data_IF_113533983523
#
_entry.id   IF_113533983523
#
_cell.length_a   1.000
_cell.length_b   1.000
_cell.length_c   1.000
_cell.angle_alpha   90.00
_cell.angle_beta   90.00
_cell.angle_gamma   90.00
#
_symmetry.space_group_name_H-M   'P 1'
#
loop_
_entity.id
_entity.type
_entity.pdbx_description
1 polymer ?
#
# COMPACT_ATOMS: atom_id res chain seq x y z
N UNK A 1 1.47 -12.52 -21.64
CA UNK A 1 0.09 -11.62 -21.26
C UNK A 1 -1.22 -12.53 -22.10
N UNK A 2 -1.99 -13.06 -21.30
CA UNK A 2 -3.04 -14.24 -21.76
C UNK A 2 -4.56 -12.94 -22.29
N UNK A 3 -4.69 -12.09 -21.47
CA UNK A 3 -5.52 -10.94 -22.21
C UNK A 3 -4.21 -9.49 -22.55
N UNK A 4 -5.29 -8.85 -23.29
CA UNK A 4 -4.57 -7.78 -24.04
C UNK A 4 -4.55 -6.28 -23.07
N UNK A 5 -5.37 -6.20 -22.31
CA UNK A 5 -5.72 -5.30 -21.28
C UNK A 5 -5.03 -5.04 -20.08
N UNK A 6 -4.07 -6.40 -19.64
CA UNK A 6 -2.37 -6.39 -18.42
C UNK A 6 -1.94 -5.69 -18.82
N UNK A 7 -1.32 -5.17 -20.11
CA UNK A 7 -0.63 -4.47 -20.86
C UNK A 7 -0.67 -3.10 -20.15
N UNK A 8 -1.35 -2.45 -19.36
CA UNK A 8 -1.28 -1.55 -18.57
C UNK A 8 -1.28 -1.22 -17.60
N UNK A 9 -0.73 -2.64 -16.57
CA UNK A 9 0.25 -2.73 -15.53
C UNK A 9 1.32 -2.34 -15.93
N UNK A 10 1.92 -2.06 -16.85
CA UNK A 10 3.50 -2.25 -17.27
C UNK A 10 3.60 -0.22 -17.07
N UNK A 11 3.09 0.29 -17.00
CA UNK A 11 2.75 2.16 -17.20
C UNK A 11 3.16 1.68 -15.59
N UNK A 12 2.00 1.17 -14.60
CA UNK A 12 2.04 1.60 -13.14
C UNK A 12 3.49 0.69 -12.40
N UNK A 13 4.47 -0.56 -13.37
CA UNK A 13 5.33 -0.71 -12.75
C UNK A 13 6.51 0.01 -12.89
N UNK A 14 6.70 0.52 -14.31
CA UNK A 14 7.72 1.48 -14.43
C UNK A 14 7.73 2.59 -13.71
N UNK A 15 6.31 3.46 -13.28
CA UNK A 15 6.48 4.16 -12.44
C UNK A 15 6.55 4.13 -11.11
N UNK A 16 6.30 3.06 -10.68
CA UNK A 16 6.93 2.30 -9.12
C UNK A 16 8.38 1.88 -9.14
N UNK A 17 9.13 2.28 -10.29
CA UNK A 17 10.50 1.73 -10.06
C UNK A 17 11.02 2.79 -9.96
N UNK A 18 10.95 3.57 -10.71
CA UNK A 18 11.29 5.35 -10.87
C UNK A 18 10.97 5.79 -9.34
N UNK A 19 9.91 5.58 -8.71
CA UNK A 19 9.27 6.75 -7.89
C UNK A 19 10.32 5.96 -6.48
N UNK A 20 10.12 4.67 -7.04
CA UNK A 20 11.62 3.81 -5.69
C UNK A 20 12.81 4.53 -5.59
N UNK A 21 13.52 4.42 -7.13
CA UNK A 21 14.69 4.94 -6.91
C UNK A 21 14.71 6.74 -6.51
N UNK A 22 13.62 7.45 -6.52
CA UNK A 22 13.87 8.70 -6.18
C UNK A 22 13.66 8.62 -4.26
N UNK A 23 12.82 7.65 -4.03
CA UNK A 23 12.67 7.30 -2.66
C UNK A 23 14.27 6.78 -2.17
N UNK A 24 14.96 6.27 -2.63
CA UNK A 24 16.36 5.81 -2.08
C UNK A 24 16.96 7.05 -1.96
N UNK A 25 17.34 7.76 -3.25
CA UNK A 25 17.60 9.22 -3.09
C UNK A 25 18.08 9.78 -2.10
N UNK A 26 16.50 10.56 -1.69
CA UNK A 26 15.98 11.02 -0.45
C UNK A 26 16.41 10.41 0.65
N UNK A 27 16.52 9.34 0.58
CA UNK A 27 16.78 8.57 2.27
C UNK A 27 18.39 8.46 1.88
N UNK A 28 19.41 8.58 1.04
CA UNK A 28 20.98 8.70 1.07
C UNK A 28 20.77 10.44 1.28
N UNK A 29 20.28 11.37 1.24
CA UNK A 29 20.34 12.76 1.43
C UNK A 29 20.45 12.98 2.64
N UNK A 30 18.94 11.93 3.53
CA UNK A 30 19.08 12.18 4.54
C UNK A 30 19.95 11.56 5.68
N UNK A 31 20.33 10.00 5.49
CA UNK A 31 21.44 9.43 5.94
C UNK A 31 22.37 10.58 6.46
N UNK A 32 22.83 11.17 5.34
CA UNK A 32 24.18 12.55 5.39
C UNK A 32 24.19 13.47 6.12
N UNK A 33 22.81 13.65 6.22
CA UNK A 33 22.19 14.88 7.36
C UNK A 33 22.08 14.19 8.66
N UNK A 34 22.39 13.27 9.19
CA UNK A 34 22.21 12.72 10.62
C UNK A 34 23.86 12.86 10.67
N UNK A 35 24.60 12.84 10.15
CA UNK A 35 25.95 13.30 10.28
C UNK A 35 27.29 14.39 10.09
N UNK A 36 26.03 15.49 8.69
CA UNK A 36 26.53 16.02 8.29
C UNK A 36 24.91 17.09 8.11
N UNK A 37 24.78 17.98 10.11
CA UNK A 37 23.77 18.23 9.72
C UNK A 37 23.01 19.76 9.03
N UNK A 38 24.09 20.01 8.65
CA UNK A 38 24.30 21.43 7.68
C UNK A 38 23.87 20.90 6.14
N UNK A 39 24.13 19.71 6.01
CA UNK A 39 24.31 19.23 4.66
C UNK A 39 23.11 19.38 3.71
N UNK A 40 22.56 20.41 2.76
CA UNK A 40 21.62 21.30 1.93
C UNK A 40 20.76 21.60 2.42
N UNK A 41 21.70 22.52 3.94
CA UNK A 41 20.22 23.65 4.50
C UNK A 41 20.99 24.91 3.83
N UNK A 42 19.79 25.81 3.67
CA UNK A 42 18.50 26.01 4.09
C UNK A 42 17.68 25.21 2.66
N UNK A 43 18.33 24.95 1.81
CA UNK A 43 17.27 24.86 0.15
C UNK A 43 16.47 23.43 0.31
N UNK A 44 17.03 22.42 1.42
CA UNK A 44 15.97 21.11 1.66
C UNK A 44 16.58 20.68 3.20
N UNK A 45 15.61 21.56 3.51
CA UNK A 45 15.48 21.04 5.47
C UNK A 45 15.35 19.21 5.96
N UNK A 46 15.55 18.82 6.18
CA UNK A 46 15.31 17.32 6.86
C UNK A 46 13.90 16.94 7.06
N UNK A 47 13.33 17.56 7.37
CA UNK A 47 11.84 17.85 7.10
C UNK A 47 11.12 17.08 6.11
N UNK A 48 11.84 17.86 4.90
CA UNK A 48 11.42 18.11 3.47
C UNK A 48 11.25 16.47 3.16
N UNK A 49 13.20 16.80 3.21
CA UNK A 49 13.71 15.03 2.58
C UNK A 49 12.78 14.11 3.12
N UNK A 50 12.70 13.94 4.55
CA UNK A 50 11.87 12.90 5.47
C UNK A 50 10.81 13.07 4.39
N UNK A 51 9.66 13.95 4.32
CA UNK A 51 8.40 13.84 3.57
C UNK A 51 8.14 13.66 2.23
N UNK A 52 9.58 13.61 1.48
CA UNK A 52 9.61 13.39 -0.04
C UNK A 52 10.01 11.88 0.36
N UNK A 53 10.92 11.59 0.94
CA UNK A 53 11.49 9.96 1.31
C UNK A 53 10.28 9.26 1.81
N UNK A 54 9.07 9.44 2.66
CA UNK A 54 8.23 8.40 3.03
C UNK A 54 7.03 8.97 2.20
N UNK A 55 7.09 9.63 1.86
CA UNK A 55 5.51 9.61 0.48
C UNK A 55 5.84 9.01 -0.96
N UNK A 56 7.06 9.64 -1.36
CA UNK A 56 7.37 8.60 -2.34
C UNK A 56 7.43 7.19 -2.29
N UNK A 57 7.84 6.49 -1.11
CA UNK A 57 7.58 4.99 -0.58
C UNK A 57 6.10 4.52 -0.59
N UNK A 58 5.26 5.50 0.02
CA UNK A 58 3.66 4.93 -0.13
C UNK A 58 3.35 5.23 -1.74
N UNK A 59 3.66 5.92 -2.31
CA UNK A 59 2.99 6.02 -4.26
C UNK A 59 3.27 5.19 -4.59
N UNK A 60 4.64 4.83 -4.60
CA UNK A 60 5.37 3.97 -5.32
C UNK A 60 4.49 2.76 -5.46
N UNK A 61 4.26 1.87 -3.54
CA UNK A 61 3.89 0.88 -3.53
C UNK A 61 2.77 0.98 -3.47
N UNK A 62 1.56 2.01 -4.11
CA UNK A 62 0.60 2.03 -4.28
C UNK A 62 0.40 1.46 -6.00
N UNK A 63 1.44 2.53 -6.53
CA UNK A 63 1.89 2.10 -7.85
C UNK A 63 1.83 1.04 -8.02
N UNK A 64 2.65 0.27 -7.02
CA UNK A 64 3.07 -1.38 -7.47
C UNK A 64 1.51 -2.38 -7.33
N UNK A 65 0.82 -1.92 -6.62
CA UNK A 65 -0.38 -2.23 -5.95
C UNK A 65 -1.32 -2.43 -7.44
N UNK A 66 -1.83 -1.21 -7.57
CA UNK A 66 -2.49 -1.09 -8.73
C UNK A 66 -1.36 -1.46 -9.96
N UNK A 67 -0.92 -1.73 -10.54
CA UNK A 67 0.09 -2.68 -11.72
C UNK A 67 -0.02 -3.91 -11.23
N UNK A 68 0.10 -4.92 -10.21
CA UNK A 68 -0.35 -6.05 -9.72
C UNK A 68 -1.54 -6.52 -10.02
N UNK A 69 -2.54 -5.63 -9.53
CA UNK A 69 -4.00 -5.83 -9.76
C UNK A 69 -4.89 -5.73 -10.99
N UNK A 70 -4.17 -5.03 -11.85
CA UNK A 70 -4.33 -4.99 -13.31
C UNK A 70 -3.66 -6.06 -13.80
N UNK A 71 -2.62 -6.43 -14.02
CA UNK A 71 -1.79 -7.44 -14.27
C UNK A 71 -2.59 -9.12 -13.84
N UNK A 72 -3.37 -9.38 -12.31
CA UNK A 72 -3.60 -10.95 -12.29
C UNK A 72 -5.22 -10.35 -12.21
N UNK A 73 -5.68 -9.72 -12.11
CA UNK A 73 -7.21 -9.70 -12.21
C UNK A 73 -7.59 -10.00 -13.39
N UNK A 74 -7.46 -9.76 -14.73
CA UNK A 74 -8.46 -10.12 -15.66
C UNK A 74 -8.12 -11.20 -16.16
N UNK A 75 -6.86 -12.04 -15.74
CA UNK A 75 -6.13 -13.09 -15.76
C UNK A 75 -7.31 -14.63 -15.25
N UNK A 76 -7.00 -13.98 -13.36
CA UNK A 76 -7.98 -14.33 -12.51
C UNK A 76 -9.75 -14.51 -12.85
N UNK A 77 -10.51 -13.24 -13.24
CA UNK A 77 -11.83 -13.01 -13.49
C UNK A 77 -11.91 -13.85 -15.33
N UNK A 78 -10.90 -14.27 -15.75
CA UNK A 78 -10.91 -14.94 -17.00
C UNK A 78 -11.49 -14.13 -18.58
N UNK A 79 -11.65 -12.56 -18.05
CA UNK A 79 -12.19 -11.72 -18.59
C UNK A 79 -11.54 -10.26 -18.78
N UNK A 80 -11.07 -9.74 -20.40
CA UNK A 80 -10.20 -8.27 -20.22
C UNK A 80 -10.59 -7.23 -18.77
N UNK A 81 -10.44 -6.78 -18.46
CA UNK A 81 -9.96 -5.58 -17.87
C UNK A 81 -11.81 -4.75 -18.37
N UNK A 82 -12.06 -4.47 -17.23
CA UNK A 82 -13.60 -3.26 -17.73
C UNK A 82 -13.33 -2.27 -18.37
N UNK A 83 -12.58 -1.18 -18.15
CA UNK A 83 -11.67 -0.13 -18.35
C UNK A 83 -10.73 0.05 -18.75
N UNK A 84 -9.65 -0.36 -19.54
CA UNK A 84 -8.39 -0.20 -19.91
C UNK A 84 -7.98 1.20 -19.98
N UNK A 85 -8.92 2.14 -21.01
CA UNK A 85 -8.81 3.56 -20.82
C UNK A 85 -8.49 3.84 -19.57
N UNK A 86 -9.49 3.90 -18.35
CA UNK A 86 -9.85 4.79 -17.72
C UNK A 86 -8.39 4.36 -16.14
N UNK A 87 -7.56 2.99 -16.61
CA UNK A 87 -6.18 2.64 -15.67
C UNK A 87 -5.24 3.90 -16.24
N UNK A 88 -5.43 3.71 -17.47
CA UNK A 88 -4.42 4.51 -18.47
C UNK A 88 -4.72 6.25 -18.25
N UNK A 89 -5.80 6.47 -18.06
CA UNK A 89 -5.86 8.32 -17.36
C UNK A 89 -5.79 8.35 -16.06
N UNK A 90 -6.21 7.14 -15.59
CA UNK A 90 -6.11 7.27 -13.79
C UNK A 90 -4.63 7.59 -13.64
N UNK A 91 -3.87 6.27 -14.13
CA UNK A 91 -2.17 6.55 -14.15
C UNK A 91 -2.06 7.60 -13.93
N UNK A 92 -2.46 8.99 -15.09
CA UNK A 92 -1.63 9.74 -15.94
C UNK A 92 -1.46 10.80 -14.28
N UNK A 93 -3.50 10.65 -13.65
CA UNK A 93 -4.02 11.91 -12.82
C UNK A 93 -2.79 11.85 -11.93
N UNK A 94 -3.01 10.09 -11.20
CA UNK A 94 -2.08 10.42 -10.26
C UNK A 94 -0.59 10.22 -10.10
N UNK A 95 0.20 10.14 -11.24
CA UNK A 95 1.44 10.00 -10.94
C UNK A 95 1.59 11.78 -11.24
N UNK A 96 1.15 12.44 -11.98
CA UNK A 96 1.22 13.73 -11.86
C UNK A 96 0.79 14.10 -11.11
N UNK A 97 -0.33 14.46 -9.80
CA UNK A 97 -0.73 14.57 -8.55
C UNK A 97 0.64 14.34 -7.75
N UNK A 98 1.25 13.12 -7.53
CA UNK A 98 2.38 13.06 -6.96
C UNK A 98 3.74 14.01 -6.82
N UNK A 99 3.74 14.37 -8.93
CA UNK A 99 5.14 14.89 -9.00
C UNK A 99 4.78 16.63 -8.42
N UNK A 100 3.43 16.96 -8.54
CA UNK A 100 3.01 18.36 -8.07
C UNK A 100 3.13 18.47 -6.63
N UNK A 101 3.24 17.48 -6.02
CA UNK A 101 2.83 17.20 -4.46
C UNK A 101 4.48 17.38 -4.03
N UNK A 102 4.98 16.37 -4.33
CA UNK A 102 6.80 16.73 -4.54
C UNK A 102 7.21 18.09 -4.62
N UNK A 103 6.49 18.30 -6.20
CA UNK A 103 7.29 19.60 -6.28
C UNK A 103 6.92 21.10 -5.57
N UNK A 104 5.49 20.38 -4.93
CA UNK A 104 5.18 21.55 -3.34
C UNK A 104 5.51 21.86 -2.94
N UNK A 105 6.37 20.11 -1.92
CA UNK A 105 7.39 19.72 -0.88
C UNK A 105 8.81 21.05 -0.60
N UNK A 106 9.37 20.68 -2.37
CA UNK A 106 10.04 21.40 -2.39
C UNK A 106 10.28 22.39 -3.18
N UNK A 107 9.80 23.43 -3.34
CA UNK A 107 9.49 24.33 -4.22
C UNK A 107 8.89 25.55 -3.26
N UNK A 108 8.05 25.69 -2.28
CA UNK A 108 7.37 26.40 -1.40
C UNK A 108 7.80 25.69 0.46
N UNK A 109 7.95 26.40 0.79
CA UNK A 109 7.73 26.35 2.21
C UNK A 109 6.93 25.97 2.88
N UNK A 110 6.87 25.22 3.96
CA UNK A 110 5.68 24.16 3.78
C UNK A 110 4.58 24.16 4.66
N UNK A 111 4.69 25.40 5.23
CA UNK A 111 3.35 26.64 5.78
C UNK A 111 2.98 27.43 4.59
N UNK A 112 3.72 27.75 3.83
CA UNK A 112 2.96 28.26 2.73
C UNK A 112 2.38 27.57 1.51
N UNK A 113 3.00 26.80 1.77
CA UNK A 113 2.05 25.51 0.67
C UNK A 113 0.57 25.28 1.68
N UNK A 114 0.50 24.92 2.63
CA UNK A 114 -0.62 25.14 3.34
C UNK A 114 -1.53 25.92 3.21
N UNK A 115 -0.94 27.16 3.14
CA UNK A 115 -1.99 28.24 3.02
C UNK A 115 -2.42 28.70 1.49
N UNK A 116 -1.56 28.51 0.58
CA UNK A 116 -1.83 28.37 -0.68
C UNK A 116 -2.79 27.28 -1.27
N UNK A 117 -3.33 26.37 -0.65
CA UNK A 117 -3.94 24.65 -0.75
C UNK A 117 -4.65 25.11 0.47
N UNK A 118 -5.05 26.04 1.03
CA UNK A 118 -6.38 26.38 1.44
C UNK A 118 -6.66 25.22 2.86
N UNK A 119 -5.75 24.69 3.30
CA UNK A 119 -5.42 23.60 4.30
C UNK A 119 -6.18 24.09 5.45
N UNK A 120 -6.74 25.68 5.86
CA UNK A 120 -7.16 26.08 7.26
C UNK A 120 -8.80 25.56 7.08
N UNK A 121 -9.36 25.82 5.41
CA UNK A 121 -10.94 24.90 5.60
C UNK A 121 -10.96 23.39 5.95
N UNK A 122 -10.15 23.18 5.61
CA UNK A 122 -10.13 21.01 6.06
C UNK A 122 -8.76 21.00 6.63
N UNK A 123 -8.34 21.17 7.94
CA UNK A 123 -6.87 21.04 7.92
C UNK A 123 -6.74 19.14 8.12
N UNK A 124 -6.10 18.61 7.51
CA UNK A 124 -5.54 17.25 7.33
C UNK A 124 -3.96 17.50 7.03
N UNK A 125 -3.11 18.49 6.80
CA UNK A 125 -1.60 18.47 6.52
C UNK A 125 -1.02 18.60 7.53
N UNK A 126 0.19 17.83 8.06
CA UNK A 126 1.02 18.37 8.72
C UNK A 126 1.61 16.70 9.67
N UNK A 127 1.09 15.79 9.20
CA UNK A 127 0.74 14.52 10.16
C UNK A 127 1.69 13.71 9.55
N UNK A 128 2.38 12.20 9.97
CA UNK A 128 3.29 12.09 9.50
C UNK A 128 2.76 10.84 8.42
N UNK A 129 3.04 10.61 6.83
CA UNK A 129 2.65 10.17 6.07
C UNK A 129 1.77 10.37 5.10
N UNK A 130 0.95 11.97 5.66
CA UNK A 130 -0.32 12.37 5.49
C UNK A 130 0.12 13.82 5.65
N UNK A 131 1.30 14.33 4.80
CA UNK A 131 1.95 15.42 4.34
C UNK A 131 1.19 16.17 3.65
N UNK A 132 0.86 15.45 2.58
CA UNK A 132 -0.19 16.16 1.28
C UNK A 132 -1.18 16.82 1.36
N UNK A 133 -1.02 18.22 0.31
CA UNK A 133 -2.62 18.57 1.13
C UNK A 133 -3.82 17.86 0.87
N UNK A 134 -4.78 18.60 1.66
CA UNK A 134 -6.26 18.19 1.46
C UNK A 134 -6.24 17.56 0.16
N UNK A 135 -6.84 18.81 -0.85
CA UNK A 135 -7.08 18.55 -2.26
C UNK A 135 -6.05 17.33 -2.90
N UNK A 136 -4.77 17.36 -2.44
CA UNK A 136 -4.33 16.11 -3.22
C UNK A 136 -4.60 14.39 -2.88
N UNK A 137 -5.14 14.88 -1.24
CA UNK A 137 -6.28 13.47 -0.76
C UNK A 137 -7.14 13.63 -1.28
N UNK A 138 -7.91 14.09 -1.80
CA UNK A 138 -8.96 13.92 -2.49
C UNK A 138 -8.88 13.60 -3.87
N UNK A 139 -7.66 13.81 -4.43
CA UNK A 139 -7.45 13.37 -5.54
C UNK A 139 -6.86 11.81 -5.52
N UNK A 140 -6.68 11.54 -4.80
CA UNK A 140 -6.13 10.22 -4.44
C UNK A 140 -7.37 8.85 -3.90
N UNK A 141 -8.40 9.86 -3.19
CA UNK A 141 -9.34 9.14 -3.45
C UNK A 141 -10.19 8.94 -4.56
N UNK A 142 -10.57 9.48 -5.47
CA UNK A 142 -11.16 9.78 -6.27
C UNK A 142 -10.02 8.82 -7.90
N UNK A 143 -8.88 8.62 -7.43
CA UNK A 143 -8.43 7.47 -8.56
C UNK A 143 -8.49 6.60 -7.37
N UNK A 144 -8.13 6.11 -6.70
CA UNK A 144 -8.90 4.88 -5.50
C UNK A 144 -10.17 4.22 -6.01
N UNK A 145 -10.90 5.03 -5.75
CA UNK A 145 -12.36 4.51 -6.53
C UNK A 145 -12.71 4.48 -7.44
N UNK A 146 -12.34 5.21 -8.71
CA UNK A 146 -11.97 4.77 -10.19
C UNK A 146 -11.73 3.40 -10.27
N UNK A 147 -10.43 3.57 -9.74
CA UNK A 147 -9.28 1.81 -9.55
C UNK A 147 -9.76 0.94 -9.50
N UNK A 148 -10.82 0.93 -8.13
CA UNK A 148 -11.63 -0.22 -7.31
C UNK A 148 -13.07 -0.37 -8.48
N UNK A 149 -13.35 0.48 -8.61
CA UNK A 149 -15.00 0.27 -9.41
C UNK A 149 -14.04 -0.28 -10.90
N UNK A 150 -13.20 -0.39 -11.09
CA UNK A 150 -12.47 -0.69 -12.68
C UNK A 150 -12.37 -2.60 -12.38
N UNK A 151 -10.98 -2.46 -11.49
CA UNK A 151 -10.96 -4.23 -10.87
C UNK A 151 -12.37 -4.60 -10.72
N UNK A 152 -13.52 -3.79 -9.34
CA UNK A 152 -14.58 -4.62 -9.21
C UNK A 152 -15.67 -4.94 -10.40
N UNK A 153 -15.81 -3.90 -10.99
CA UNK A 153 -16.55 -4.24 -12.58
C UNK A 153 -15.91 -5.72 -13.00
N UNK A 154 -14.67 -5.71 -13.41
CA UNK A 154 -14.20 -6.76 -13.90
C UNK A 154 -14.26 -8.45 -13.21
N UNK A 155 -13.96 -8.28 -11.84
CA UNK A 155 -14.32 -9.13 -10.91
C UNK A 155 -15.91 -9.88 -10.80
N UNK A 156 -17.00 -8.81 -11.49
CA UNK A 156 -18.08 -9.21 -11.00
C UNK A 156 -18.67 -9.64 -12.83
N UNK A 157 -17.61 -9.32 -13.51
CA UNK A 157 -18.39 -9.40 -15.40
C UNK A 157 -17.84 -10.74 -14.85
N UNK A 158 -16.54 -11.42 -14.46
CA UNK A 158 -16.05 -12.50 -14.83
C UNK A 158 -15.99 -13.50 -13.07
N UNK A 159 -15.10 -14.50 -13.38
CA UNK A 159 -14.87 -15.40 -12.33
C UNK A 159 -14.28 -15.33 -11.20
N UNK A 160 -15.12 -15.28 -10.59
CA UNK A 160 -14.10 -15.50 -8.74
C UNK A 160 -13.72 -16.54 -8.22
N UNK A 161 -12.41 -15.81 -8.02
CA UNK A 161 -11.57 -16.96 -7.20
C UNK A 161 -11.04 -16.14 -5.70
N UNK A 162 -10.72 -17.42 -4.89
CA UNK A 162 -10.24 -16.51 -3.58
C UNK A 162 -9.49 -15.47 -4.08
N UNK A 163 -8.38 -15.72 -4.60
CA UNK A 163 -7.26 -14.70 -5.01
C UNK A 163 -7.46 -13.04 -5.45
N UNK A 164 -9.02 -13.16 -5.97
CA UNK A 164 -9.57 -12.16 -6.90
C UNK A 164 -10.31 -11.38 -5.59
N UNK A 165 -10.91 -11.82 -5.30
CA UNK A 165 -11.69 -11.63 -4.27
C UNK A 165 -11.13 -11.45 -2.29
N UNK A 166 -9.89 -11.82 -2.17
CA UNK A 166 -9.14 -11.33 -1.20
C UNK A 166 -8.37 -10.09 -1.78
N UNK A 167 -7.90 -10.14 -2.70
CA UNK A 167 -6.87 -9.19 -3.26
C UNK A 167 -8.51 -7.91 -3.46
N UNK A 168 -9.48 -7.77 -4.01
CA UNK A 168 -10.61 -6.98 -3.85
C UNK A 168 -10.84 -6.49 -2.33
N UNK A 169 -10.64 -7.10 -1.05
CA UNK A 169 -11.27 -7.05 0.16
C UNK A 169 -10.04 -6.06 0.47
N UNK A 170 -8.84 -6.32 0.46
CA UNK A 170 -7.63 -5.34 0.97
C UNK A 170 -7.38 -4.34 -0.11
N UNK A 171 -7.57 -4.26 -0.92
CA UNK A 171 -7.83 -2.69 -2.08
C UNK A 171 -8.99 -2.19 -1.60
N UNK A 172 -9.73 -2.55 -1.01
CA UNK A 172 -11.01 -1.72 -0.82
C UNK A 172 -11.10 -1.30 0.87
N UNK A 173 -10.26 -2.20 1.71
CA UNK A 173 -10.07 -2.04 2.97
C UNK A 173 -9.02 -0.70 2.73
N UNK A 174 -7.78 -0.84 2.02
CA UNK A 174 -6.96 0.12 1.90
C UNK A 174 -7.44 1.88 1.61
N UNK A 175 -8.55 1.53 0.62
CA UNK A 175 -9.37 3.06 0.44
C UNK A 175 -10.20 3.70 1.71
N UNK A 176 -10.46 2.55 2.42
CA UNK A 176 -11.38 3.23 3.32
C UNK A 176 -10.75 3.24 4.34
N UNK A 177 -9.31 2.46 5.10
CA UNK A 177 -8.52 2.97 6.17
C UNK A 177 -7.41 4.26 5.71
N UNK A 178 -8.15 4.97 4.02
CA UNK A 178 -7.33 5.83 3.89
C UNK A 178 -8.15 6.77 3.88
N UNK A 179 -9.62 7.18 4.54
CA UNK A 179 -10.59 8.12 4.76
C UNK A 179 -10.47 8.83 6.21
N UNK A 180 -9.31 7.97 7.01
CA UNK A 180 -9.04 8.18 8.51
C UNK A 180 -8.18 9.66 7.90
N UNK A 181 -7.65 9.82 7.11
CA UNK A 181 -7.15 10.52 6.87
C UNK A 181 -7.45 12.25 6.62
N UNK A 182 -8.42 12.17 6.72
CA UNK A 182 -9.38 13.66 6.75
C UNK A 182 -10.12 13.73 8.31
N UNK A 183 -10.12 13.01 8.67
CA UNK A 183 -10.09 13.66 10.61
C UNK A 183 -9.22 13.46 10.95
N UNK A 184 -9.12 15.09 11.37
CA UNK A 184 -7.80 15.29 12.74
C UNK A 184 -8.94 15.93 13.79
N UNK A 185 -8.54 15.31 14.74
CA UNK A 185 -9.56 15.82 16.19
C UNK A 185 -8.08 17.08 16.81
N UNK A 186 -8.63 17.37 17.32
CA UNK A 186 -8.27 18.54 17.93
C UNK A 186 -7.19 18.25 19.72
N UNK A 187 -8.14 16.81 19.76
CA UNK A 187 -7.18 16.15 20.88
C UNK A 187 -6.53 14.92 20.62
N UNK A 188 -5.02 15.31 20.79
CA UNK A 188 -4.22 15.07 20.28
C UNK A 188 -3.87 13.10 20.47
N UNK A 189 -4.42 12.66 21.50
CA UNK A 189 -4.85 11.02 21.83
C UNK A 189 -5.29 10.98 20.80
N UNK A 190 -6.50 11.33 20.66
CA UNK A 190 -7.80 11.07 19.19
C UNK A 190 -6.97 10.85 18.35
N UNK A 191 -6.57 11.75 17.78
CA UNK A 191 -5.59 12.14 16.56
C UNK A 191 -4.33 10.89 16.20
N UNK A 192 -3.65 10.83 17.05
CA UNK A 192 -2.97 9.89 16.95
C UNK A 192 -3.86 8.40 17.12
N UNK A 193 -5.12 8.41 17.84
CA UNK A 193 -5.70 6.61 18.02
C UNK A 193 -5.84 6.74 16.21
N UNK A 194 -6.78 7.04 15.60
CA UNK A 194 -7.27 7.42 13.75
C UNK A 194 -6.12 7.26 13.47
N UNK A 195 -4.91 8.20 13.50
CA UNK A 195 -4.16 8.22 12.96
C UNK A 195 -3.19 6.86 12.60
N UNK A 196 -3.21 5.68 13.55
CA UNK A 196 -2.70 4.42 13.63
C UNK A 196 -3.65 3.77 12.81
N UNK A 197 -5.02 4.03 12.44
CA UNK A 197 -6.09 3.07 11.57
C UNK A 197 -5.55 3.53 10.34
N UNK A 198 -4.84 4.62 9.81
CA UNK A 198 -4.23 4.40 8.34
C UNK A 198 -3.32 4.01 8.31
N UNK A 199 -1.95 4.21 9.37
CA UNK A 199 -0.97 3.59 9.21
C UNK A 199 -1.14 2.21 9.70
N UNK A 200 -1.27 1.20 10.62
CA UNK A 200 -0.75 0.32 11.39
C UNK A 200 -2.19 -1.10 10.32
N UNK A 201 -3.47 -0.35 10.22
CA UNK A 201 -4.28 -0.76 9.77
C UNK A 201 -4.24 -1.47 7.90
N UNK A 202 -3.64 -0.41 7.45
CA UNK A 202 -2.52 -0.46 6.41
C UNK A 202 -1.96 -1.87 6.30
N UNK A 203 -0.62 -1.41 6.72
CA UNK A 203 0.85 -2.45 6.74
C UNK A 203 0.69 -3.81 7.62
N UNK A 204 0.06 -3.27 8.19
CA UNK A 204 -0.38 -4.66 9.63
C UNK A 204 -1.36 -5.29 8.97
N UNK A 205 -2.63 -5.15 8.26
CA UNK A 205 -3.83 -5.81 8.12
C UNK A 205 -3.86 -6.00 6.40
N UNK A 206 -4.54 -4.69 5.66
CA UNK A 206 -5.32 -4.85 4.32
C UNK A 206 -4.04 -5.03 3.34
N UNK A 207 -2.89 -4.57 3.81
CA UNK A 207 -1.77 -4.37 2.94
C UNK A 207 -1.16 -6.17 3.07
N UNK A 208 -1.62 -6.66 3.80
CA UNK A 208 -0.83 -8.32 3.76
C UNK A 208 -1.77 -9.30 3.04
N UNK A 209 -3.52 -8.40 2.79
CA UNK A 209 -3.95 -9.26 1.91
C UNK A 209 -3.54 -8.87 0.70
N UNK A 210 -3.75 -7.88 0.01
CA UNK A 210 -2.98 -7.50 -1.17
C UNK A 210 -1.66 -8.45 -1.70
N UNK A 211 -0.60 -8.46 -0.34
CA UNK A 211 0.78 -9.27 -0.54
C UNK A 211 0.04 -10.96 -0.27
N UNK A 212 -0.63 -11.60 -0.22
CA UNK A 212 -0.84 -13.14 0.34
C UNK A 212 -1.85 -13.10 -1.43
N UNK A 213 -2.36 -12.21 -1.49
CA UNK A 213 -3.36 -12.60 -2.97
C UNK A 213 -2.23 -12.25 -3.98
N UNK A 214 -1.14 -11.37 -4.00
CA UNK A 214 -0.15 -11.80 -5.03
C UNK A 214 0.64 -12.47 -5.14
N UNK A 215 0.94 -12.89 -3.65
CA UNK A 215 2.07 -14.49 -3.54
C UNK A 215 0.94 -15.65 -3.94
N UNK A 216 -0.13 -15.61 -3.74
CA UNK A 216 -0.95 -16.81 -3.98
C UNK A 216 -1.14 -16.70 -5.48
N UNK A 217 -1.10 -15.71 -6.26
CA UNK A 217 -1.22 -15.75 -7.95
C UNK A 217 0.17 -16.04 -8.31
N UNK A 218 1.22 -15.79 -8.19
CA UNK A 218 2.67 -16.36 -8.42
C UNK A 218 2.95 -17.24 -8.14
N UNK A 219 2.51 -17.98 -6.88
CA UNK A 219 2.89 -19.48 -7.06
C UNK A 219 1.84 -20.48 -7.51
N UNK A 220 0.53 -19.89 -7.53
CA UNK A 220 -0.14 -20.86 -9.22
C UNK A 220 0.49 -20.60 -10.37
N UNK A 221 0.60 -19.86 -10.54
CA UNK A 221 1.58 -19.20 -11.88
C UNK A 221 2.96 -19.70 -12.19
N UNK A 222 3.36 -19.87 -11.07
CA UNK A 222 4.96 -20.72 -11.25
C UNK A 222 4.85 -22.04 -10.84
N UNK A 223 4.65 -22.62 -9.64
CA UNK A 223 4.86 -24.06 -9.25
C UNK A 223 4.05 -25.22 -10.07
N UNK A 224 2.49 -24.67 -10.41
CA UNK A 224 1.66 -26.22 -11.09
C UNK A 224 1.51 -26.67 -9.62
N UNK A 225 1.65 -26.65 -8.23
CA UNK A 225 0.77 -27.01 -7.82
C UNK A 225 -0.98 -26.79 -7.41
N UNK A 226 -1.60 -27.53 -7.02
CA UNK A 226 -3.36 -27.45 -7.47
C UNK A 226 -3.57 -26.00 -6.41
N UNK A 227 -4.65 -25.35 -6.88
CA UNK A 227 -5.09 -24.25 -6.68
C UNK A 227 -5.54 -24.11 -5.60
N UNK A 228 -6.68 -25.11 -5.06
CA UNK A 228 -7.35 -25.71 -4.15
C UNK A 228 -6.45 -25.29 -2.84
N UNK A 229 -5.08 -26.25 -2.95
CA UNK A 229 -4.42 -26.16 -1.81
C UNK A 229 -3.59 -24.59 -1.43
N UNK A 230 -3.22 -23.92 -2.32
CA UNK A 230 -2.75 -22.24 -2.59
C UNK A 230 -3.53 -21.13 -1.78
N UNK A 231 -5.17 -21.87 -2.09
CA UNK A 231 -6.41 -20.94 -2.00
C UNK A 231 -6.69 -21.01 -0.08
N UNK A 232 -6.61 -22.38 0.15
CA UNK A 232 -6.86 -22.57 1.75
C UNK A 232 -5.62 -22.29 2.52
N UNK A 233 -3.86 -22.12 2.15
CA UNK A 233 -3.40 -21.43 2.71
C UNK A 233 -3.45 -19.85 2.61
N UNK A 234 -4.07 -19.32 1.84
CA UNK A 234 -4.45 -18.22 1.40
C UNK A 234 -5.68 -17.58 2.46
N UNK A 235 -6.43 -18.72 3.00
CA UNK A 235 -7.31 -18.22 3.89
C UNK A 235 -6.69 -18.03 5.49
N UNK A 236 -6.02 -18.96 5.53
CA UNK A 236 -5.60 -19.48 7.13
C UNK A 236 -4.67 -18.24 7.11
N UNK A 237 -3.82 -17.66 6.48
CA UNK A 237 -2.58 -16.25 6.18
C UNK A 237 -3.33 -15.39 6.71
N UNK A 238 -4.19 -14.84 5.93
CA UNK A 238 -5.49 -13.86 6.22
C UNK A 238 -6.27 -13.35 7.38
N UNK A 239 -6.81 -14.88 7.69
CA UNK A 239 -7.24 -14.68 9.08
C UNK A 239 -6.11 -14.83 10.40
N UNK A 240 -5.22 -15.04 10.12
CA UNK A 240 -4.15 -14.54 11.46
C UNK A 240 -3.87 -12.85 11.06
N UNK A 241 -3.32 -12.82 9.90
CA UNK A 241 -3.36 -11.20 9.35
C UNK A 241 -4.21 -10.61 10.53
N UNK A 242 -5.83 -10.78 10.34
CA UNK A 242 -7.03 -10.40 10.70
C UNK A 242 -7.44 -10.00 12.49
N UNK A 243 -7.22 -11.72 12.82
CA UNK A 243 -7.32 -11.87 14.01
C UNK A 243 -6.09 -11.45 14.82
N UNK A 244 -4.89 -10.64 14.12
CA UNK A 244 -3.98 -10.15 15.12
C UNK A 244 -3.47 -9.12 15.04
N UNK A 245 -3.68 -8.48 14.00
CA UNK A 245 -3.24 -6.73 13.43
C UNK A 245 -4.42 -6.31 13.89
N UNK A 246 -5.77 -6.46 13.64
CA UNK A 246 -6.92 -5.71 14.00
C UNK A 246 -6.98 -4.81 15.67
N UNK A 247 -6.48 -5.80 16.93
CA UNK A 247 -6.33 -5.61 18.17
C UNK A 247 -5.09 -5.51 18.35
N UNK A 248 -3.86 -5.54 17.19
CA UNK A 248 -2.37 -5.70 17.50
C UNK A 248 -2.55 -4.06 17.27
N UNK A 249 -2.92 -3.46 16.81
CA UNK A 249 -3.45 -2.09 16.45
C UNK A 249 -2.85 -1.45 17.83
N UNK A 250 -3.17 -1.95 19.15
CA UNK A 250 -2.89 -1.71 20.54
C UNK A 250 -1.68 -1.31 20.80
N UNK A 251 -0.66 -2.27 20.46
CA UNK A 251 0.52 -1.82 20.14
C UNK A 251 1.58 -0.07 20.39
N UNK A 252 0.51 0.59 19.28
CA UNK A 252 0.88 1.68 19.33
C UNK A 252 0.22 2.73 20.82
N UNK A 253 -0.68 2.04 20.98
CA UNK A 253 -1.67 2.85 22.02
C UNK A 253 -1.15 2.74 23.22
N UNK A 254 0.16 2.38 23.81
CA UNK A 254 0.75 2.27 25.23
C UNK A 254 1.31 3.76 25.40
N UNK A 255 1.47 4.86 24.99
CA UNK A 255 2.12 5.96 25.23
C UNK A 255 1.50 7.04 24.70
N UNK A 256 0.35 6.99 23.95
CA UNK A 256 -0.51 7.77 23.64
C UNK A 256 -1.44 9.01 24.47
N UNK A 257 -1.56 7.99 25.50
CA UNK A 257 -3.00 8.51 26.53
C UNK A 257 -3.93 7.62 26.58
N UNK A 258 -4.27 6.33 25.79
CA UNK A 258 -5.40 5.87 26.05
C UNK A 258 -5.48 4.86 27.19
N UNK A 259 -6.59 4.13 27.85
CA UNK A 259 -6.16 3.21 29.12
C UNK A 259 -5.67 2.37 29.10
N UNK A 260 -5.01 1.62 30.18
CA UNK A 260 -3.93 1.23 30.75
C UNK A 260 -4.53 -0.55 29.95
N UNK A 261 -5.94 -0.74 29.77
CA UNK A 261 -6.07 -1.98 29.05
C UNK A 261 -5.39 -2.01 27.88
N UNK A 262 -5.23 -0.65 26.87
CA UNK A 262 -4.82 -1.37 25.67
C UNK A 262 -3.23 -1.55 25.75
N UNK A 263 -2.19 -1.49 27.15
CA UNK A 263 -1.18 -2.42 26.93
C UNK A 263 -1.02 -4.17 26.86
N UNK A 264 -1.96 -4.77 27.78
CA UNK A 264 -2.47 -6.04 27.61
C UNK A 264 -2.84 -6.46 26.02
N UNK A 265 -4.19 -5.80 25.61
CA UNK A 265 -4.70 -6.64 24.84
C UNK A 265 -3.60 -5.48 22.80
N UNK A 266 -3.24 -4.87 23.49
CA UNK A 266 -1.69 -4.55 22.09
C UNK A 266 -0.72 -5.29 22.37
N UNK A 267 -0.09 -5.73 23.83
CA UNK A 267 1.17 -6.81 23.39
C UNK A 267 0.33 -8.28 23.22
N UNK A 268 -0.43 -8.56 23.77
CA UNK A 268 -1.08 -9.92 23.79
C UNK A 268 -1.32 -10.56 22.05
N UNK A 269 -1.69 -9.15 21.19
CA UNK A 269 -1.90 -9.28 20.09
C UNK A 269 -1.03 -9.18 19.09
N UNK A 270 -0.10 -8.33 19.18
CA UNK A 270 0.62 -7.90 18.60
C UNK A 270 2.31 -8.42 18.37
N UNK A 271 2.25 -9.17 19.52
CA UNK A 271 3.04 -10.71 19.64
C UNK A 271 3.20 -12.04 18.85
N UNK A 272 1.44 -11.65 18.79
CA UNK A 272 1.03 -12.93 17.40
C UNK A 272 1.07 -12.65 15.82
N UNK A 273 1.62 -11.04 15.71
CA UNK A 273 1.45 -10.80 14.29
C UNK A 273 2.64 -10.92 13.06
N UNK A 274 3.77 -12.06 14.21
CA UNK A 274 4.95 -12.50 13.49
C UNK A 274 4.14 -13.98 12.16
N UNK A 275 3.04 -14.54 13.26
CA UNK A 275 2.44 -15.63 12.68
C UNK A 275 2.01 -15.76 11.35
N UNK A 276 1.14 -15.03 10.54
CA UNK A 276 1.25 -15.14 9.33
C UNK A 276 2.61 -14.51 8.24
N UNK A 277 3.33 -13.79 8.70
CA UNK A 277 4.55 -13.80 7.56
C UNK A 277 5.45 -15.30 7.91
N UNK A 278 5.14 -16.11 9.14
CA UNK A 278 5.66 -17.64 9.10
C UNK A 278 5.49 -18.09 8.86
N UNK A 279 3.96 -18.16 8.62
CA UNK A 279 3.18 -19.35 7.74
C UNK A 279 3.36 -18.83 6.10
N UNK A 280 3.73 -17.77 5.74
CA UNK A 280 3.84 -17.07 4.33
C UNK A 280 5.09 -17.88 3.87
N UNK A 281 6.07 -17.86 4.37
CA UNK A 281 7.63 -17.98 4.48
C UNK A 281 7.05 -19.91 4.24
N UNK A 282 6.93 -20.28 5.33
CA UNK A 282 6.78 -21.87 5.07
C UNK A 282 5.99 -22.27 3.89
N UNK A 283 4.29 -21.52 3.70
CA UNK A 283 4.01 -21.59 2.10
C UNK A 283 4.91 -21.48 1.10
N UNK A 284 5.48 -20.59 1.03
CA UNK A 284 5.96 -20.31 -0.27
C UNK A 284 7.03 -21.63 -0.48
N UNK A 285 7.98 -21.49 0.29
CA UNK A 285 9.39 -22.93 0.03
C UNK A 285 8.22 -23.86 -0.20
N UNK A 286 7.32 -24.43 0.63
CA UNK A 286 6.74 -25.53 0.30
C UNK A 286 5.80 -25.54 -1.25
N UNK A 287 5.71 -24.98 -1.06
CA UNK A 287 4.87 -24.65 -2.81
C UNK A 287 6.24 -24.86 -3.75
N UNK A 288 7.09 -23.95 -3.00
CA UNK A 288 8.13 -24.64 -4.58
C UNK A 288 8.77 -25.73 -4.42
N UNK A 289 9.11 -26.20 -3.68
CA UNK A 289 9.21 -27.89 -3.39
C UNK A 289 8.56 -28.82 -3.82
N UNK A 290 7.21 -28.34 -3.46
CA UNK A 290 6.32 -29.09 -4.33
C UNK A 290 5.89 -28.96 -5.52
N UNK A 291 6.63 -28.06 -6.35
CA UNK A 291 6.49 -28.08 -7.47
C UNK A 291 6.20 -29.25 -8.40
N UNK A 292 5.25 -28.97 -9.44
CA UNK A 292 4.78 -30.02 -10.43
C UNK A 292 5.22 -29.34 -12.06
N UNK A 293 6.09 -28.70 -12.09
CA UNK A 293 6.93 -27.74 -13.38
C UNK A 293 8.07 -27.02 -13.02
N UNK A 294 8.72 -27.14 -14.09
CA UNK A 294 9.86 -26.53 -13.91
C UNK A 294 9.79 -24.96 -14.93
N UNK A 295 9.74 -23.81 -13.90
CA UNK A 295 9.66 -22.63 -14.65
C UNK A 295 10.35 -21.51 -15.48
N UNK A 296 10.37 -21.48 -16.48
CA UNK A 296 11.67 -20.97 -17.16
C UNK A 296 12.35 -19.52 -16.75
N UNK A 297 11.54 -18.87 -15.94
CA UNK A 297 12.15 -17.98 -14.94
C UNK A 297 12.90 -18.49 -13.71
N UNK A 298 13.80 -18.37 -13.80
CA UNK A 298 14.54 -19.42 -12.39
C UNK A 298 14.72 -17.97 -10.88
N UNK A 299 14.25 -16.75 -11.41
CA UNK A 299 14.59 -15.73 -10.48
C UNK A 299 13.09 -15.76 -10.14
N UNK A 300 12.35 -16.10 -10.56
CA UNK A 300 11.11 -16.04 -9.89
C UNK A 300 10.69 -17.30 -8.58
N UNK A 301 11.84 -18.20 -8.81
CA UNK A 301 11.65 -19.70 -8.02
C UNK A 301 12.74 -19.55 -7.10
N UNK A 302 13.76 -18.58 -7.01
CA UNK A 302 14.94 -18.57 -6.00
C UNK A 302 14.32 -18.46 -4.76
N UNK A 303 13.24 -19.14 -4.45
CA UNK A 303 12.51 -18.64 -2.61
C UNK A 303 13.47 -20.21 -2.24
#
# INVERSE_FOLDING_TARGET
MKYQSQSVAKLYFIAAIALFAAQILFGLIMGLQYVVGDFLFPEIPFNVARMVHTNALIVWMLMAFMGAAYYLVPEEAETELFAPWLATLMFWIFLVAAGLTVAGYLLVPYATLAELTMNELWPTMGREFLEQPTITKLGIVIVALAFLFNIGMTILKGRKTVVNLVMLLGLVGLAVFFLFAFYNPVNVVMDKFFWWWTVHLWVEGVWELILGAILAFVLIKTTGVDREVIEKWLYIIIAMTLITGIIGTGHHFFWIGTPEYWQWWGSIFSAMEPIPFFMMTVFAFNMVNKRRREHPNKVAILW
#
